data_IF_122799679916
#
_entry.id   IF_122799679916
#
_cell.length_a   1.000
_cell.length_b   1.000
_cell.length_c   1.000
_cell.angle_alpha   90.00
_cell.angle_beta   90.00
_cell.angle_gamma   90.00
#
_symmetry.space_group_name_H-M   'P 1'
#
loop_
_entity.id
_entity.type
_entity.pdbx_description
1 polymer ?
#
# COMPACT_ATOMS: atom_id res chain seq x y z
N UNK A 1 0.82 -11.09 1.36
CA UNK A 1 1.79 -10.21 1.68
C UNK A 1 2.91 -9.43 0.52
N UNK A 2 3.80 -10.64 0.69
CA UNK A 2 4.90 -9.94 -0.54
C UNK A 2 3.76 -9.45 -2.33
N UNK A 3 2.24 -9.79 -2.37
CA UNK A 3 2.15 -9.79 -3.76
C UNK A 3 1.27 -8.51 -3.58
N UNK A 4 0.40 -8.42 -2.42
CA UNK A 4 0.12 -7.45 -1.75
C UNK A 4 0.75 -5.67 -2.26
N UNK A 5 2.22 -5.98 -1.30
CA UNK A 5 2.91 -5.13 -1.75
C UNK A 5 3.93 -4.85 -2.97
N UNK A 6 4.29 -6.02 -3.72
CA UNK A 6 4.28 -5.59 -5.52
C UNK A 6 3.25 -5.12 -6.22
N UNK A 7 2.17 -5.20 -6.15
CA UNK A 7 0.94 -4.75 -6.59
C UNK A 7 0.95 -3.04 -6.09
N UNK A 8 1.06 -3.00 -5.02
CA UNK A 8 1.39 -1.46 -4.87
C UNK A 8 2.17 -0.79 -5.24
N UNK A 9 3.44 -1.46 -5.07
CA UNK A 9 4.82 -0.80 -5.27
C UNK A 9 5.27 -0.17 -6.75
N UNK A 10 4.47 -1.25 -7.54
CA UNK A 10 4.80 -1.14 -9.18
C UNK A 10 3.62 -0.17 -9.48
N UNK A 11 2.59 -0.69 -9.23
CA UNK A 11 1.41 0.59 -9.61
C UNK A 11 1.63 1.81 -9.16
N UNK A 12 2.02 2.23 -7.77
CA UNK A 12 2.65 3.17 -7.52
C UNK A 12 3.78 3.89 -8.53
N UNK A 13 4.94 3.60 -8.82
CA UNK A 13 5.93 3.58 -9.86
C UNK A 13 4.97 4.06 -11.35
N UNK A 14 4.05 3.37 -11.75
CA UNK A 14 3.88 3.27 -12.98
C UNK A 14 2.85 4.51 -12.63
N UNK A 15 2.10 4.92 -11.98
CA UNK A 15 1.18 5.94 -11.18
C UNK A 15 2.04 7.09 -11.73
N UNK A 16 3.30 7.44 -10.92
CA UNK A 16 4.33 8.82 -11.45
C UNK A 16 5.07 8.42 -12.95
N UNK A 17 5.06 7.75 -13.60
CA UNK A 17 5.33 7.82 -15.39
C UNK A 17 4.79 8.12 -15.91
N UNK A 18 2.94 8.38 -15.33
CA UNK A 18 2.08 8.66 -16.57
C UNK A 18 1.11 9.70 -15.67
N UNK A 19 2.36 10.42 -14.92
CA UNK A 19 1.31 11.52 -14.02
C UNK A 19 0.02 11.13 -13.66
N UNK A 20 -0.03 10.45 -13.26
CA UNK A 20 -1.27 10.26 -12.53
C UNK A 20 -1.55 10.63 -10.37
N UNK A 21 -2.49 10.62 -10.06
CA UNK A 21 -2.69 11.21 -8.61
C UNK A 21 -1.65 10.04 -7.96
N UNK A 22 -0.78 11.04 -7.13
CA UNK A 22 0.02 10.11 -5.97
C UNK A 22 -0.70 9.44 -5.01
N UNK A 23 -0.81 8.36 -4.51
CA UNK A 23 -2.13 7.37 -3.73
C UNK A 23 -0.85 7.57 -2.38
N UNK A 24 -0.07 7.59 -2.20
CA UNK A 24 0.57 7.06 -1.09
C UNK A 24 1.44 7.99 -0.31
N UNK A 25 1.09 9.54 -0.56
CA UNK A 25 1.09 10.54 0.11
C UNK A 25 -0.42 11.19 1.04
N UNK A 26 -1.38 10.93 0.59
CA UNK A 26 -2.38 10.92 1.42
C UNK A 26 -2.79 10.05 2.71
N UNK A 27 -2.06 8.55 2.44
CA UNK A 27 -1.78 7.04 3.38
C UNK A 27 -0.68 7.90 4.06
N UNK A 28 0.12 8.36 3.74
CA UNK A 28 0.98 8.39 4.78
C UNK A 28 0.81 9.83 5.92
N UNK A 29 0.30 10.68 4.91
CA UNK A 29 0.30 11.79 6.05
C UNK A 29 -1.62 11.42 7.10
N UNK A 30 -1.86 10.09 6.96
CA UNK A 30 -3.41 9.76 7.53
C UNK A 30 -2.50 9.04 9.04
N UNK A 31 -0.84 8.89 8.71
CA UNK A 31 -0.54 7.88 10.01
C UNK A 31 -0.97 6.37 9.91
N UNK A 32 -0.67 5.46 10.52
CA UNK A 32 -1.17 4.36 10.60
C UNK A 32 -2.71 3.61 10.62
N UNK A 33 -3.77 2.92 10.04
CA UNK A 33 -4.73 2.51 9.86
C UNK A 33 -4.58 1.99 11.14
N UNK A 34 -6.05 2.45 11.89
CA UNK A 34 -6.81 1.80 12.53
C UNK A 34 -6.99 0.56 12.44
N UNK A 35 -6.71 -0.35 14.01
CA UNK A 35 -7.69 -1.71 13.83
C UNK A 35 -6.41 -2.30 13.38
N UNK A 36 -5.42 -1.71 12.88
CA UNK A 36 -4.07 -2.65 12.14
C UNK A 36 -3.26 -2.70 13.54
N UNK A 37 -3.02 -4.42 14.04
CA UNK A 37 -1.65 -4.17 14.64
C UNK A 37 -0.52 -4.11 14.01
N UNK A 38 0.11 -3.67 15.42
CA UNK A 38 2.07 -3.18 14.75
C UNK A 38 2.55 -3.55 16.45
N UNK A 39 4.07 -3.76 15.90
CA UNK A 39 5.08 -3.53 16.61
C UNK A 39 5.76 -3.01 16.29
N UNK A 40 7.08 -2.08 17.31
CA UNK A 40 7.80 -1.37 16.79
C UNK A 40 9.61 -2.80 17.04
N UNK A 41 10.22 -3.11 15.96
CA UNK A 41 11.16 -3.82 15.75
C UNK A 41 12.45 -3.74 15.28
N UNK A 42 12.56 -2.26 15.15
CA UNK A 42 13.92 -1.32 14.61
C UNK A 42 13.46 0.22 14.58
N UNK A 43 14.31 0.74 14.80
CA UNK A 43 14.15 2.64 14.86
C UNK A 43 13.26 2.52 13.39
N UNK A 44 12.22 3.23 13.40
CA UNK A 44 11.88 2.98 12.20
C UNK A 44 11.05 2.00 11.11
N UNK A 45 11.00 0.73 11.95
CA UNK A 45 10.67 -0.27 10.93
C UNK A 45 9.33 -0.99 11.70
N UNK A 46 8.32 -1.45 11.57
CA UNK A 46 7.37 -2.00 11.97
C UNK A 46 7.18 -3.40 11.24
N UNK A 47 6.67 -4.31 12.09
CA UNK A 47 6.16 -5.47 12.38
C UNK A 47 4.51 -5.29 11.93
N UNK A 48 3.59 -5.13 11.08
CA UNK A 48 2.05 -5.41 11.09
C UNK A 48 1.75 -6.32 10.61
N UNK A 49 0.13 -6.54 11.61
CA UNK A 49 -0.13 -7.86 11.57
C UNK A 49 -1.49 -8.08 11.01
N UNK A 50 -1.85 -8.64 10.25
CA UNK A 50 -3.40 -9.22 9.98
C UNK A 50 -3.89 -10.89 9.99
N UNK A 51 -4.93 -10.92 10.15
CA UNK A 51 -5.38 -11.86 9.88
C UNK A 51 -4.80 -13.47 8.72
N UNK A 52 -4.35 -13.06 7.86
CA UNK A 52 -3.78 -13.34 6.22
C UNK A 52 -1.88 -13.50 6.83
N UNK A 53 -1.21 -12.77 7.53
CA UNK A 53 0.01 -12.71 8.23
C UNK A 53 0.68 -11.61 8.44
N UNK A 54 1.69 -11.44 8.41
CA UNK A 54 2.68 -10.25 8.97
C UNK A 54 3.38 -9.50 7.87
N UNK A 55 3.62 -8.31 8.15
CA UNK A 55 4.96 -7.67 6.80
C UNK A 55 5.88 -7.02 8.26
N UNK A 56 6.58 -6.79 7.98
CA UNK A 56 7.95 -6.25 8.38
C UNK A 56 8.41 -5.33 7.25
N UNK A 57 8.22 -3.89 7.36
CA UNK A 57 8.50 -2.75 6.84
C UNK A 57 8.68 -1.19 7.28
N UNK A 58 9.53 -0.76 6.66
CA UNK A 58 10.53 0.47 7.13
C UNK A 58 9.50 1.98 6.58
N UNK A 59 9.24 2.79 7.88
CA UNK A 59 9.19 4.03 7.27
C UNK A 59 9.27 4.72 5.49
N UNK A 60 8.59 4.99 4.42
CA UNK A 60 6.98 5.02 5.19
C UNK A 60 6.03 4.34 4.61
N UNK A 61 6.81 3.14 4.38
CA UNK A 61 6.13 1.93 3.82
C UNK A 61 5.12 1.18 4.72
N UNK A 62 5.77 1.42 5.91
CA UNK A 62 5.05 0.26 6.86
C UNK A 62 3.30 1.62 7.64
N UNK A 63 3.69 2.69 7.39
CA UNK A 63 2.59 3.68 7.54
C UNK A 63 1.80 3.67 6.00
N UNK A 64 2.11 3.44 4.95
CA UNK A 64 1.19 3.04 4.21
C UNK A 64 0.73 2.00 3.86
N UNK A 65 1.34 0.97 4.41
CA UNK A 65 0.96 -0.52 3.95
C UNK A 65 -0.20 -0.83 5.05
N UNK A 66 0.21 -0.70 6.33
CA UNK A 66 -1.00 -0.48 7.02
C UNK A 66 -2.45 -0.65 6.81
N UNK A 67 -2.47 0.32 5.68
CA UNK A 67 -4.16 0.56 4.74
C UNK A 67 -4.47 -0.31 3.99
N UNK A 68 -3.39 -0.70 3.63
CA UNK A 68 -3.64 -2.25 2.57
C UNK A 68 -3.42 -3.64 3.30
N UNK A 69 -3.00 -4.21 4.62
CA UNK A 69 -2.79 -5.22 4.86
C UNK A 69 -4.05 -6.13 4.64
N UNK A 70 -4.61 -5.57 5.37
CA UNK A 70 -6.23 -5.87 5.34
C UNK A 70 -7.06 -6.33 4.23
N UNK A 71 -6.72 -5.44 3.08
CA UNK A 71 -7.30 -5.58 1.84
C UNK A 71 -7.26 -6.76 1.09
N UNK A 72 -7.84 -7.18 0.14
CA UNK A 72 -7.76 -8.28 -0.46
C UNK A 72 -6.91 -7.38 -1.58
N UNK A 73 -5.93 -8.08 -2.82
CA UNK A 73 -5.12 -7.45 -4.06
C UNK A 73 -5.98 -7.69 -4.97
N UNK A 74 -7.28 -7.87 -5.18
CA UNK A 74 -8.58 -7.49 -6.09
C UNK A 74 -8.94 -5.82 -5.54
N UNK A 75 -9.22 -5.65 -4.65
CA UNK A 75 -9.47 -4.26 -3.98
C UNK A 75 -8.21 -3.43 -3.85
N UNK A 76 -6.59 -3.31 -3.50
CA UNK A 76 -5.68 -2.86 -3.66
C UNK A 76 -5.74 -2.48 -5.20
N UNK A 77 -5.81 -4.04 -6.18
CA UNK A 77 -5.70 -3.25 -7.80
C UNK A 77 -6.90 -2.26 -8.09
N UNK A 78 -7.97 -2.03 -7.76
CA UNK A 78 -9.27 -1.42 -8.17
C UNK A 78 -8.92 0.19 -7.42
N UNK A 79 -8.24 -0.03 -6.48
CA UNK A 79 -7.82 1.32 -6.08
C UNK A 79 -6.61 2.51 -6.48
N UNK A 80 -5.72 1.24 -6.80
CA UNK A 80 -4.50 1.95 -7.19
C UNK A 80 -4.52 2.22 -9.08
N UNK A 81 -5.57 1.59 -9.22
CA UNK A 81 -6.29 1.63 -11.55
C UNK A 81 -6.86 2.78 -11.60
N UNK A 82 -7.55 3.48 -10.05
CA UNK A 82 -8.65 4.61 -10.03
C UNK A 82 -7.56 5.31 -10.83
N UNK A 83 -8.46 6.62 -11.97
CA UNK A 83 -7.95 7.61 -12.48
C UNK A 83 -6.57 7.44 -13.62
N UNK A 84 -6.02 6.19 -13.55
CA UNK A 84 -4.93 5.49 -14.67
C UNK A 84 -5.56 5.39 -15.89
N UNK A 85 -6.57 5.85 -16.50
CA UNK A 85 -7.05 6.28 -17.53
C UNK A 85 -6.75 5.34 -18.63
N UNK A 86 -7.29 3.64 -18.83
CA UNK A 86 -7.10 2.84 -19.41
C UNK A 86 -8.34 2.14 -19.99
N UNK A 87 -8.97 2.89 -21.12
CA UNK A 87 -9.81 2.24 -21.50
C UNK A 87 -9.13 1.13 -22.51
N UNK A 88 -8.98 -0.22 -21.98
CA UNK A 88 -8.26 -1.13 -22.41
C UNK A 88 -8.28 -1.16 -24.26
N UNK A 89 -7.01 -1.40 -24.97
CA UNK A 89 -7.15 -1.42 -26.40
C UNK A 89 -8.11 -3.04 -26.72
N UNK A 90 -8.51 -2.32 -27.72
CA UNK A 90 -9.66 -3.27 -28.23
C UNK A 90 -8.97 -5.21 -28.53
#
# INVERSE_FOLDING_TARGET
>A
MAEKYLVWTWASLARSYVGATILGRPLYDAGFAAGVEKELVAPGTFELRSREGCAVLMEPYGTIFSHLIDMTEEQIEKMVLVDMGGTAPM
#
